data_IF_476113845458
#
_entry.id   IF_476113845458
#
_cell.length_a   1.000
_cell.length_b   1.000
_cell.length_c   1.000
_cell.angle_alpha   90.00
_cell.angle_beta   90.00
_cell.angle_gamma   90.00
#
_symmetry.space_group_name_H-M   'P 1'
#
loop_
_entity.id
_entity.type
_entity.pdbx_description
1 polymer ?
#
# COMPACT_ATOMS: atom_id res chain seq x y z
N UNK A 1 6.87 22.34 -26.66
CA UNK A 1 6.04 22.38 -24.75
C UNK A 1 4.82 22.26 -25.10
N UNK A 2 4.57 20.55 -24.59
CA UNK A 2 3.82 20.38 -24.00
C UNK A 2 3.66 19.87 -22.78
N UNK A 3 2.93 20.64 -21.85
CA UNK A 3 3.13 20.21 -20.47
C UNK A 3 3.43 19.07 -19.88
N UNK A 4 3.92 18.05 -19.73
CA UNK A 4 4.30 16.68 -18.97
C UNK A 4 3.31 17.51 -17.51
N UNK A 5 2.30 16.73 -17.69
CA UNK A 5 1.28 16.84 -16.32
C UNK A 5 1.51 15.97 -15.39
N UNK A 6 3.23 16.34 -14.78
CA UNK A 6 3.18 15.51 -13.85
C UNK A 6 2.69 16.22 -12.57
N UNK A 7 1.28 15.43 -12.57
CA UNK A 7 0.58 15.20 -10.97
C UNK A 7 1.42 14.05 -10.37
N UNK A 8 2.01 15.37 -9.47
CA UNK A 8 2.02 14.35 -8.30
C UNK A 8 0.81 14.65 -7.56
N UNK A 9 -0.08 13.91 -8.09
CA UNK A 9 -1.34 13.92 -6.99
C UNK A 9 -0.06 13.67 -5.40
N UNK A 10 0.09 14.35 -5.01
CA UNK A 10 0.26 14.79 -3.80
C UNK A 10 -0.09 13.58 -2.04
N UNK A 11 0.31 12.52 -1.87
CA UNK A 11 1.12 12.57 -1.33
C UNK A 11 0.11 13.33 0.26
N UNK A 12 -0.69 12.42 0.54
CA UNK A 12 -2.09 12.63 1.61
C UNK A 12 -2.40 11.68 1.80
N UNK A 13 -2.22 10.62 2.39
CA UNK A 13 -1.63 10.26 3.87
C UNK A 13 -1.97 10.96 4.42
N UNK A 14 -3.66 11.13 4.64
CA UNK A 14 -4.59 12.07 5.82
C UNK A 14 -4.75 10.54 6.51
N UNK A 15 -3.49 9.33 6.51
CA UNK A 15 -3.65 8.76 7.92
C UNK A 15 -3.81 8.95 9.31
N UNK A 16 -4.42 9.83 9.48
CA UNK A 16 -4.78 10.31 10.88
C UNK A 16 -5.05 9.22 11.64
N UNK A 17 -4.73 9.21 13.32
CA UNK A 17 -4.76 8.12 14.22
C UNK A 17 -6.36 7.97 14.67
N UNK A 18 -7.00 6.75 13.41
CA UNK A 18 -8.27 6.95 13.22
C UNK A 18 -8.65 6.02 11.91
N UNK A 19 -8.00 5.55 10.99
CA UNK A 19 -8.13 5.30 10.07
C UNK A 19 -8.34 3.67 9.82
N UNK A 20 -9.22 3.94 9.29
CA UNK A 20 -9.76 2.22 9.07
C UNK A 20 -9.19 1.38 8.07
N UNK A 21 -8.52 0.24 9.19
CA UNK A 21 -7.49 -0.31 8.12
C UNK A 21 -8.29 -1.61 7.02
N UNK A 22 -9.22 -1.53 7.68
CA UNK A 22 -10.26 -2.61 6.53
C UNK A 22 -11.09 -1.49 5.33
N UNK A 23 -10.91 -0.50 5.46
CA UNK A 23 -11.77 0.31 4.28
C UNK A 23 -10.33 0.14 3.35
N UNK A 24 -11.75 0.19 1.98
CA UNK A 24 -10.88 0.09 0.68
C UNK A 24 -11.46 1.31 -0.16
N UNK A 25 -10.40 1.60 -1.53
CA UNK A 25 -11.47 2.55 -1.94
C UNK A 25 -12.30 1.91 -2.87
N UNK A 26 -13.17 2.94 -3.92
CA UNK A 26 -13.51 2.28 -4.64
C UNK A 26 -12.88 1.28 -6.12
N UNK A 27 -11.61 1.59 -6.33
CA UNK A 27 -10.60 0.53 -6.78
C UNK A 27 -10.48 -0.92 -6.02
N UNK A 28 -11.15 -0.75 -4.57
CA UNK A 28 -10.55 -1.81 -3.74
C UNK A 28 -9.47 -2.04 -2.90
N UNK A 29 -8.69 -0.96 -3.32
CA UNK A 29 -7.17 -0.55 -2.32
C UNK A 29 -7.31 -0.47 -1.18
N UNK A 30 -6.52 -1.47 -0.31
CA UNK A 30 -6.48 -1.11 0.81
C UNK A 30 -5.56 -0.41 1.25
N UNK A 31 -5.13 0.35 2.54
CA UNK A 31 -4.41 1.24 3.09
C UNK A 31 -2.52 0.64 2.88
N UNK A 32 -2.39 -0.56 2.90
CA UNK A 32 -1.48 -1.30 2.88
C UNK A 32 -0.46 -1.16 1.49
N UNK A 33 -1.94 -1.00 0.22
CA UNK A 33 -1.56 -0.69 -1.17
C UNK A 33 -0.58 0.66 -1.22
N UNK A 34 -1.50 2.00 -0.07
CA UNK A 34 -0.80 3.30 -0.38
C UNK A 34 0.27 2.99 0.68
N UNK A 35 1.13 2.40 0.95
CA UNK A 35 2.02 2.44 2.24
C UNK A 35 2.81 1.66 1.28
N UNK A 36 2.53 0.68 0.65
CA UNK A 36 3.60 0.05 -0.12
C UNK A 36 3.65 0.77 -2.14
N UNK A 37 3.04 1.56 -2.42
CA UNK A 37 3.39 2.57 -3.23
C UNK A 37 4.46 3.73 -2.81
N UNK A 38 4.13 4.29 -1.86
CA UNK A 38 4.71 5.04 -1.29
C UNK A 38 6.22 4.55 -0.16
N UNK A 39 6.75 3.78 -0.58
CA UNK A 39 7.52 3.01 0.58
C UNK A 39 7.66 3.40 2.15
N UNK A 40 6.38 3.44 2.29
CA UNK A 40 6.20 3.61 4.00
C UNK A 40 6.47 2.71 4.95
N UNK A 41 7.44 2.46 5.76
CA UNK A 41 7.73 1.18 6.41
C UNK A 41 6.92 1.02 7.45
N UNK A 42 7.21 2.51 8.06
CA UNK A 42 6.57 2.82 9.36
C UNK A 42 4.62 2.77 9.47
N UNK A 43 4.25 3.21 8.42
CA UNK A 43 2.74 3.01 8.06
C UNK A 43 2.22 2.08 7.62
N UNK A 44 3.15 1.29 6.98
CA UNK A 44 2.67 -0.11 7.00
C UNK A 44 2.77 -1.50 8.27
N UNK A 45 3.41 -1.06 9.29
CA UNK A 45 3.89 -1.51 10.34
C UNK A 45 2.48 -1.07 11.14
N UNK A 46 2.10 0.03 11.21
CA UNK A 46 0.65 0.54 12.40
C UNK A 46 0.07 0.03 11.31
N UNK A 47 -0.09 -0.03 10.07
CA UNK A 47 -1.80 -0.73 9.75
C UNK A 47 -1.98 -2.40 9.84
N UNK A 48 -0.61 -3.12 9.90
CA UNK A 48 -0.59 -4.61 10.09
C UNK A 48 -0.51 -4.68 11.87
N UNK A 49 -0.04 -3.80 12.44
CA UNK A 49 -0.25 -3.65 13.81
C UNK A 49 -2.04 -3.85 14.28
N UNK A 50 -2.46 -2.83 13.86
CA UNK A 50 -4.06 -2.57 13.78
C UNK A 50 -5.33 -3.47 12.80
N UNK A 51 -4.48 -4.72 12.46
CA UNK A 51 -4.94 -5.61 12.14
C UNK A 51 -5.50 -5.96 10.69
N UNK A 52 -4.77 -4.71 9.44
CA UNK A 52 -5.09 -4.89 8.05
C UNK A 52 -4.56 -6.08 7.83
N UNK A 53 -5.51 -6.41 6.69
CA UNK A 53 -5.21 -7.96 5.57
C UNK A 53 -3.59 -7.49 5.09
N UNK A 54 -2.54 -8.30 4.84
CA UNK A 54 -1.70 -7.70 4.57
C UNK A 54 -1.48 -8.56 3.02
N UNK A 55 -2.89 -9.89 2.71
CA UNK A 55 -2.89 -10.21 1.20
C UNK A 55 -4.20 -9.65 0.68
N UNK A 56 -4.58 -8.61 1.49
CA UNK A 56 -5.89 -7.41 1.00
C UNK A 56 -5.40 -7.62 -0.71
N UNK A 57 -6.81 -8.09 -1.54
CA UNK A 57 -6.81 -7.36 -2.87
C UNK A 57 -7.59 -6.84 -3.20
N UNK A 58 -7.03 -5.84 -3.98
CA UNK A 58 -7.90 -4.45 -4.99
C UNK A 58 -8.74 -5.41 -6.22
N UNK A 59 -9.17 -4.68 -6.60
CA UNK A 59 -10.30 -5.14 -7.90
C UNK A 59 -9.47 -5.59 -9.25
N UNK A 60 -8.27 -5.71 -9.60
CA UNK A 60 -7.59 -5.80 -10.46
C UNK A 60 -6.77 -7.43 -9.92
N UNK A 61 -7.44 -7.61 -8.68
CA UNK A 61 -6.10 -9.10 -8.27
C UNK A 61 -4.93 -8.32 -7.51
N UNK A 62 -4.05 -7.25 -7.38
CA UNK A 62 -3.18 -6.87 -6.98
C UNK A 62 -3.02 -7.06 -5.58
N UNK A 63 -2.21 -7.03 -4.89
CA UNK A 63 -1.96 -7.00 -3.25
C UNK A 63 -1.09 -6.03 -2.89
N UNK A 64 -0.75 -5.39 -1.63
CA UNK A 64 0.07 -4.83 -1.07
C UNK A 64 2.11 -5.51 -1.77
N UNK A 65 2.09 -6.36 -1.92
CA UNK A 65 3.28 -7.06 -1.82
C UNK A 65 3.53 -6.40 -3.81
N UNK A 66 2.64 -6.90 -4.63
CA UNK A 66 2.88 -6.83 -6.21
C UNK A 66 2.89 -5.27 -6.11
N UNK A 67 2.02 -4.71 -5.17
CA UNK A 67 2.94 -3.12 -5.38
C UNK A 67 3.45 -2.35 -4.85
N UNK A 68 4.36 -2.70 -4.08
CA UNK A 68 5.89 -2.88 -3.35
C UNK A 68 6.57 -2.92 -4.70
N UNK A 69 6.40 -4.37 -4.83
CA UNK A 69 7.43 -4.71 -6.36
C UNK A 69 7.64 -3.70 -7.96
N UNK A 70 5.85 -3.39 -7.95
CA UNK A 70 5.59 -2.33 -9.15
C UNK A 70 6.29 -1.20 -8.69
N UNK A 71 6.44 -0.56 -7.66
CA UNK A 71 6.60 0.83 -7.27
C UNK A 71 8.64 0.40 -6.71
N UNK A 72 9.16 -0.51 -6.92
CA UNK A 72 10.25 -0.44 -6.05
C UNK A 72 10.48 -0.19 -4.89
N UNK A 73 9.64 -0.37 -3.99
CA UNK A 73 9.51 0.28 -2.08
C UNK A 73 10.18 -1.13 -1.51
N UNK A 74 11.52 -1.44 -1.27
CA UNK A 74 12.17 -2.53 -1.25
C UNK A 74 12.15 -2.35 0.81
N UNK A 75 11.75 -1.30 1.28
CA UNK A 75 11.84 -1.58 3.09
C UNK A 75 10.29 -2.12 2.77
N UNK A 76 9.06 -2.00 2.38
CA UNK A 76 7.78 -2.36 2.66
C UNK A 76 7.58 -3.53 1.91
N UNK A 77 8.39 -3.78 0.84
CA UNK A 77 8.15 -5.36 0.91
C UNK A 77 8.72 -5.99 1.64
N UNK A 78 10.06 -5.90 1.84
CA UNK A 78 10.76 -6.79 3.15
C UNK A 78 9.46 -6.93 4.22
N UNK A 79 9.11 -5.56 4.86
CA UNK A 79 8.42 -6.18 5.87
C UNK A 79 7.23 -6.74 5.73
N UNK A 80 6.42 -6.64 4.28
CA UNK A 80 4.92 -7.51 3.60
C UNK A 80 5.31 -9.12 3.90
N UNK A 81 6.71 -8.89 3.42
CA UNK A 81 7.43 -10.46 3.17
C UNK A 81 7.06 -11.11 4.67
N UNK A 82 7.99 -10.40 5.78
CA UNK A 82 8.30 -10.87 6.68
C UNK A 82 6.68 -10.73 7.61
N UNK A 83 5.39 -10.20 7.30
CA UNK A 83 4.09 -9.82 7.49
C UNK A 83 3.41 -11.16 7.50
N UNK A 84 3.84 -11.92 6.36
CA UNK A 84 3.24 -13.34 5.67
C UNK A 84 2.56 -13.07 4.58
N UNK A 85 2.79 -11.69 3.66
CA UNK A 85 2.38 -11.47 2.51
C UNK A 85 2.62 -13.26 2.07
N UNK A 86 1.57 -13.45 1.00
CA UNK A 86 2.06 -14.23 -0.41
C UNK A 86 2.75 -13.82 -1.50
N UNK A 87 4.23 -14.80 -1.68
CA UNK A 87 5.09 -14.22 -2.87
C UNK A 87 4.21 -14.92 -3.77
N UNK A 88 3.26 -15.54 -3.69
CA UNK A 88 3.00 -16.37 -4.92
C UNK A 88 2.32 -15.96 -5.69
N UNK A 89 1.95 -16.11 -7.02
CA UNK A 89 1.14 -15.26 -8.19
C UNK A 89 0.09 -16.81 -8.55
#
# INVERSE_FOLDING_TARGET
MTAQVNSPETASLLFSEGADVKAKTEDGRAPLHFAAFGNSKDTAELFLKAGADVNAMDNDGNTPLSEARKSSSKETEALLVEAGAKTAA
#
